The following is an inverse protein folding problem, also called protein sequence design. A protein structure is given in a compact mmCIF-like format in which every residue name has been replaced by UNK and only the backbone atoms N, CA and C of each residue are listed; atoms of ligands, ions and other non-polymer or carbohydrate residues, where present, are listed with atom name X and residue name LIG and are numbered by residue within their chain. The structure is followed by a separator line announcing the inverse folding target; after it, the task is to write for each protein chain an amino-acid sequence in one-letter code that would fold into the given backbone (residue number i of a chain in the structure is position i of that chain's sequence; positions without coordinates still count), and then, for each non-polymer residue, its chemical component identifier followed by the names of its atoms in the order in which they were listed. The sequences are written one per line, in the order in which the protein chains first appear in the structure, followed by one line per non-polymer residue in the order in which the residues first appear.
data_IF_709878934520
#
_entry.id   IF_709878934520
#
_cell.length_a   1.000
_cell.length_b   1.000
_cell.length_c   1.000
_cell.angle_alpha   90.00
_cell.angle_beta   90.00
_cell.angle_gamma   90.00
#
_symmetry.space_group_name_H-M   'P 1'
#
loop_
_entity.id
_entity.type
_entity.pdbx_description
1 polymer ?
#
# COMPACT_ATOMS: atom_id res chain seq x y z
N UNK A 1 93.81 -14.80 -1.84
CA UNK A 1 94.58 -14.74 -0.67
C UNK A 1 93.68 -14.65 0.49
N UNK A 2 93.27 -16.01 0.85
CA UNK A 2 93.29 -16.12 2.47
C UNK A 2 92.61 -14.92 3.36
N UNK A 3 91.57 -15.97 3.79
CA UNK A 3 90.85 -15.44 5.28
C UNK A 3 90.45 -14.30 5.77
N UNK A 4 89.29 -14.14 6.46
CA UNK A 4 89.19 -14.99 7.61
C UNK A 4 87.34 -14.68 7.88
N UNK A 5 86.60 -15.49 8.62
CA UNK A 5 85.33 -15.57 8.79
C UNK A 5 85.34 -14.72 10.75
N UNK A 6 84.40 -14.12 10.64
CA UNK A 6 84.31 -13.36 12.59
C UNK A 6 83.05 -13.35 12.37
N UNK A 7 82.33 -14.62 12.95
CA UNK A 7 80.95 -14.23 13.56
C UNK A 7 80.55 -13.25 14.53
N UNK A 8 79.04 -12.74 14.34
CA UNK A 8 78.44 -12.54 15.55
C UNK A 8 77.22 -12.39 15.78
N UNK A 9 76.98 -13.71 16.52
CA UNK A 9 76.12 -13.88 17.29
C UNK A 9 74.34 -12.55 16.78
N UNK A 10 73.27 -13.09 16.76
CA UNK A 10 71.59 -13.63 17.49
C UNK A 10 71.17 -12.17 17.22
N UNK A 11 70.09 -12.16 16.67
CA UNK A 11 68.47 -11.75 17.31
C UNK A 11 67.58 -12.18 16.42
N UNK A 12 66.98 -13.44 16.73
CA UNK A 12 65.85 -13.78 16.07
C UNK A 12 64.84 -13.81 16.88
N UNK A 13 63.81 -13.51 17.15
CA UNK A 13 62.79 -12.85 17.61
C UNK A 13 61.53 -14.78 17.79
N UNK A 14 61.13 -15.37 18.55
CA UNK A 14 60.81 -16.40 18.20
C UNK A 14 59.21 -15.37 18.52
N UNK A 15 58.91 -15.29 17.64
CA UNK A 15 57.18 -15.05 17.02
C UNK A 15 56.71 -16.69 16.80
N UNK A 16 56.12 -17.19 17.81
CA UNK A 16 55.18 -18.63 18.08
C UNK A 16 54.23 -17.82 17.08
N UNK A 17 53.65 -19.05 15.76
CA UNK A 17 53.01 -19.56 14.93
C UNK A 17 51.79 -19.69 15.47
N UNK A 18 51.03 -19.06 16.21
CA UNK A 18 49.83 -19.10 16.49
C UNK A 18 48.89 -19.52 15.11
N UNK A 19 48.54 -21.25 15.81
CA UNK A 19 47.22 -21.61 14.59
C UNK A 19 46.09 -20.71 14.37
N UNK A 20 45.71 -20.00 13.58
CA UNK A 20 44.22 -19.36 13.16
C UNK A 20 43.24 -19.82 13.52
N UNK A 21 42.48 -20.04 14.94
CA UNK A 21 41.06 -21.02 14.82
C UNK A 21 39.94 -20.02 13.44
N UNK A 22 39.54 -21.42 12.87
CA UNK A 22 38.55 -21.30 11.72
C UNK A 22 37.35 -21.20 12.37
N UNK A 23 37.19 -19.75 12.87
CA UNK A 23 35.65 -19.01 13.01
C UNK A 23 35.06 -19.37 11.83
N UNK A 24 33.92 -20.58 12.65
CA UNK A 24 32.88 -20.93 11.74
C UNK A 24 31.95 -20.25 11.78
N UNK A 25 31.84 -19.81 10.76
CA UNK A 25 30.31 -18.43 10.72
C UNK A 25 28.84 -19.41 11.15
N UNK A 26 28.57 -18.41 11.98
CA UNK A 26 27.08 -18.71 12.13
C UNK A 26 26.54 -19.11 11.69
N UNK A 27 25.55 -20.14 11.41
CA UNK A 27 24.62 -21.04 10.60
C UNK A 27 23.45 -19.96 9.88
N UNK A 28 23.76 -19.45 8.79
CA UNK A 28 22.58 -18.65 8.28
C UNK A 28 21.31 -19.10 8.82
N UNK A 29 20.59 -18.54 9.06
CA UNK A 29 19.29 -18.05 9.32
C UNK A 29 18.36 -18.72 8.43
N UNK A 30 17.71 -19.83 8.75
CA UNK A 30 16.70 -20.46 7.91
C UNK A 30 15.83 -19.35 6.60
N UNK A 31 15.65 -19.66 5.49
CA UNK A 31 15.01 -18.64 4.94
C UNK A 31 13.90 -18.96 5.23
N UNK A 32 12.64 -17.86 5.66
CA UNK A 32 11.16 -18.32 6.19
C UNK A 32 10.59 -18.84 5.56
N UNK A 33 9.65 -19.89 5.70
CA UNK A 33 8.79 -20.82 5.25
C UNK A 33 7.63 -20.40 4.32
N UNK A 34 7.72 -20.10 2.99
CA UNK A 34 6.65 -19.30 2.10
C UNK A 34 5.66 -20.57 1.94
N UNK A 35 5.02 -21.25 2.61
CA UNK A 35 3.97 -21.98 2.15
C UNK A 35 2.83 -21.20 2.56
N UNK A 36 1.53 -21.65 1.57
CA UNK A 36 -0.03 -21.20 2.14
C UNK A 36 0.18 -21.38 3.97
N UNK A 37 0.01 -22.64 4.06
CA UNK A 37 0.31 -23.16 5.15
C UNK A 37 0.62 -21.74 6.53
N UNK A 38 1.73 -21.57 5.59
CA UNK A 38 2.75 -20.18 6.64
C UNK A 38 2.15 -18.99 6.86
N UNK A 39 1.28 -18.93 5.17
CA UNK A 39 0.59 -17.49 5.68
C UNK A 39 -0.50 -17.43 5.89
N UNK A 40 -1.09 -18.47 6.41
CA UNK A 40 -2.64 -18.36 7.42
C UNK A 40 -2.69 -19.75 8.34
N UNK A 41 -1.86 -19.35 8.90
CA UNK A 41 -1.90 -20.40 10.43
C UNK A 41 -3.25 -20.09 10.92
N UNK A 42 -3.45 -21.40 11.70
CA UNK A 42 -4.43 -21.57 13.01
C UNK A 42 -4.23 -20.59 13.98
N UNK A 43 -2.98 -20.30 14.19
CA UNK A 43 -2.79 -19.78 15.62
C UNK A 43 -2.55 -18.23 15.31
N UNK A 44 -2.76 -17.42 13.71
CA UNK A 44 -2.72 -16.07 13.57
C UNK A 44 -3.66 -15.19 14.59
N UNK A 45 -3.40 -14.71 15.37
CA UNK A 45 -3.72 -14.13 16.30
C UNK A 45 -3.54 -12.72 16.48
N UNK A 46 -4.62 -11.41 16.19
CA UNK A 46 -3.64 -10.27 16.21
C UNK A 46 -3.17 -9.84 17.54
N UNK A 47 -2.01 -8.96 17.50
CA UNK A 47 -1.30 -8.68 18.54
C UNK A 47 -2.07 -7.58 19.70
N UNK A 48 -1.45 -7.85 20.37
CA UNK A 48 -2.12 -6.62 21.45
C UNK A 48 -1.92 -5.26 21.03
N UNK A 49 -0.91 -5.04 19.93
CA UNK A 49 -0.59 -3.57 19.99
C UNK A 49 -2.10 -3.82 18.37
N UNK A 50 -2.26 -4.71 18.06
CA UNK A 50 -3.23 -4.24 16.76
C UNK A 50 -4.52 -4.20 17.62
N UNK A 51 -4.78 -4.85 18.47
CA UNK A 51 -5.98 -5.27 19.52
C UNK A 51 -6.33 -3.42 20.16
N UNK A 52 -4.76 -3.52 20.47
CA UNK A 52 -5.32 -1.53 21.27
C UNK A 52 -5.70 -0.66 20.49
N UNK A 53 -4.97 -0.68 19.25
CA UNK A 53 -5.13 0.18 18.19
C UNK A 53 -6.36 -0.19 17.30
N UNK A 54 -7.24 -1.10 17.71
CA UNK A 54 -8.63 -1.81 17.14
C UNK A 54 -9.91 -0.32 17.52
N UNK A 55 -9.92 0.11 17.02
CA UNK A 55 -11.52 1.13 17.65
C UNK A 55 -12.66 0.07 17.44
N UNK A 56 -12.75 -0.01 18.98
CA UNK A 56 -14.04 -0.67 19.18
C UNK A 56 -15.34 -0.35 18.52
N UNK A 57 -15.40 1.11 17.93
CA UNK A 57 -16.65 1.79 17.67
C UNK A 57 -16.99 1.20 16.33
N UNK A 58 -15.40 0.93 15.70
CA UNK A 58 -15.70 0.11 13.95
C UNK A 58 -16.35 -1.61 13.81
N UNK A 59 -15.63 -1.96 14.94
CA UNK A 59 -16.45 -3.31 15.00
C UNK A 59 -17.81 -3.32 15.81
N UNK A 60 -18.47 -2.46 16.46
CA UNK A 60 -19.59 -2.68 17.05
C UNK A 60 -20.59 -1.58 15.95
N UNK A 61 -20.02 -0.69 15.11
CA UNK A 61 -21.00 -0.03 13.82
C UNK A 61 -21.61 -1.16 13.47
N UNK A 62 -21.03 -2.15 12.88
CA UNK A 62 -21.32 -3.63 11.99
C UNK A 62 -21.88 -2.88 10.63
N UNK A 63 -23.18 -1.76 9.99
CA UNK A 63 -23.38 -1.01 9.54
C UNK A 63 -22.79 -0.21 8.52
N UNK A 64 -22.55 0.17 7.45
CA UNK A 64 -21.87 1.23 6.89
C UNK A 64 -22.25 1.31 5.73
N UNK A 65 -22.12 2.76 4.90
CA UNK A 65 -22.51 3.08 3.90
C UNK A 65 -21.00 3.15 2.73
N UNK A 66 -20.89 3.00 1.69
CA UNK A 66 -19.65 2.73 0.76
C UNK A 66 -20.01 3.76 -0.29
N UNK A 67 -19.28 4.88 -0.29
CA UNK A 67 -19.85 6.06 -1.87
C UNK A 67 -19.01 6.31 -2.68
N UNK A 68 -18.80 5.61 -4.18
CA UNK A 68 -18.36 6.08 -5.27
C UNK A 68 -18.76 6.82 -5.45
N UNK A 69 -18.22 8.13 -5.27
CA UNK A 69 -18.66 9.60 -6.36
C UNK A 69 -17.22 10.55 -7.03
N UNK A 70 -17.86 10.81 -8.31
CA UNK A 70 -17.06 11.59 -8.68
C UNK A 70 -16.99 12.08 -10.09
N UNK A 71 -16.04 12.64 -11.00
CA UNK A 71 -16.10 12.86 -12.30
C UNK A 71 -16.90 11.44 -13.34
N UNK A 72 -16.46 10.25 -12.78
CA UNK A 72 -16.75 9.13 -13.74
C UNK A 72 -18.57 8.80 -13.18
N UNK A 73 -19.09 9.60 -12.31
CA UNK A 73 -20.53 9.53 -12.33
C UNK A 73 -21.60 10.78 -12.89
N UNK A 74 -21.30 11.45 -14.06
CA UNK A 74 -21.63 12.27 -14.61
C UNK A 74 -21.17 11.54 -15.93
N UNK A 75 -20.80 10.73 -16.05
CA UNK A 75 -20.67 9.64 -17.60
C UNK A 75 -21.61 8.64 -17.57
N UNK A 76 -21.84 8.19 -16.01
CA UNK A 76 -22.96 7.01 -15.80
C UNK A 76 -23.05 5.74 -17.12
N UNK A 77 -21.54 5.46 -16.92
CA UNK A 77 -21.06 4.35 -17.57
C UNK A 77 -20.94 4.28 -19.34
N UNK A 78 -21.71 5.92 -19.47
CA UNK A 78 -21.64 5.69 -21.50
C UNK A 78 -20.70 6.57 -21.64
N UNK A 79 -20.02 6.98 -22.66
CA UNK A 79 -19.12 7.75 -23.44
C UNK A 79 -19.38 7.25 -24.83
N UNK A 80 -19.95 8.35 -25.65
CA UNK A 80 -20.20 8.07 -27.04
C UNK A 80 -20.70 6.65 -27.57
N UNK A 81 -21.61 5.98 -27.26
CA UNK A 81 -22.12 4.47 -27.37
C UNK A 81 -20.66 3.35 -27.09
N UNK A 82 -19.74 3.78 -26.44
CA UNK A 82 -18.61 3.11 -25.82
C UNK A 82 -18.94 2.79 -24.33
N UNK A 83 -18.50 2.03 -23.61
CA UNK A 83 -18.13 2.08 -21.89
C UNK A 83 -18.80 0.78 -21.29
N UNK A 84 -19.77 0.66 -20.53
CA UNK A 84 -19.68 -0.67 -19.77
C UNK A 84 -21.24 -1.09 -19.47
N UNK A 85 -22.10 -0.51 -20.12
CA UNK A 85 -23.51 -0.50 -20.18
C UNK A 85 -24.26 -0.54 -18.46
N UNK A 86 -23.21 0.51 -17.98
CA UNK A 86 -23.64 1.15 -16.79
C UNK A 86 -23.44 0.15 -15.53
N UNK A 87 -22.87 -0.83 -15.85
CA UNK A 87 -22.10 -1.78 -14.70
C UNK A 87 -20.41 -1.01 -14.65
N UNK A 88 -20.39 -1.13 -13.74
CA UNK A 88 -18.83 -0.25 -13.04
C UNK A 88 -18.43 0.41 -13.87
N UNK A 89 -19.18 2.24 -13.54
CA UNK A 89 -19.39 3.00 -14.16
C UNK A 89 -17.81 4.11 -13.64
N UNK A 90 -17.29 3.68 -12.52
CA UNK A 90 -16.03 4.37 -11.95
C UNK A 90 -14.77 3.79 -13.00
N UNK A 91 -14.87 2.89 -13.73
CA UNK A 91 -13.98 2.32 -14.56
C UNK A 91 -14.22 3.29 -16.14
N UNK A 92 -14.96 3.83 -16.65
CA UNK A 92 -15.37 4.77 -17.42
C UNK A 92 -14.43 5.18 -18.32
N UNK A 93 -13.56 5.64 -17.99
CA UNK A 93 -12.54 6.06 -18.99
C UNK A 93 -11.54 4.81 -19.42
N UNK A 94 -11.31 4.01 -19.19
CA UNK A 94 -10.59 2.18 -19.55
C UNK A 94 -12.03 2.26 -20.14
N UNK A 95 -13.18 1.31 -20.16
CA UNK A 95 -14.10 1.01 -20.62
C UNK A 95 -14.44 1.80 -21.88
N UNK A 96 -14.86 3.05 -21.77
CA UNK A 96 -15.32 4.13 -22.53
C UNK A 96 -14.30 4.32 -23.66
N UNK A 97 -12.62 3.98 -23.74
CA UNK A 97 -11.32 4.59 -24.42
C UNK A 97 -11.45 5.56 -24.32
N UNK A 98 -11.60 6.43 -23.35
CA UNK A 98 -11.43 7.98 -23.46
C UNK A 98 -10.12 8.29 -22.77
N UNK A 99 -9.84 8.96 -23.85
CA UNK A 99 -7.93 9.97 -23.72
C UNK A 99 -8.33 10.63 -22.74
N UNK A 100 -7.51 10.60 -21.91
CA UNK A 100 -7.09 11.54 -20.49
C UNK A 100 -7.47 12.66 -20.82
N UNK A 101 -7.01 13.33 -21.86
CA UNK A 101 -7.53 15.49 -22.33
C UNK A 101 -8.87 15.31 -22.02
N UNK A 102 -9.79 14.59 -22.81
CA UNK A 102 -10.94 14.64 -23.11
C UNK A 102 -11.50 14.15 -21.73
N UNK A 103 -10.94 13.41 -20.96
CA UNK A 103 -11.80 12.87 -19.50
C UNK A 103 -11.28 14.21 -18.38
N UNK A 104 -9.91 15.00 -18.59
CA UNK A 104 -10.42 16.49 -17.74
C UNK A 104 -10.73 17.59 -18.35
N UNK A 105 -11.29 17.62 -19.36
CA UNK A 105 -12.60 18.40 -19.86
C UNK A 105 -13.33 17.74 -19.01
N UNK A 106 -14.22 16.86 -19.28
CA UNK A 106 -15.54 16.36 -18.23
C UNK A 106 -14.79 16.76 -16.93
N UNK A 107 -13.95 16.75 -16.36
CA UNK A 107 -13.72 16.60 -14.59
C UNK A 107 -13.67 18.41 -14.54
N UNK A 108 -13.44 18.99 -15.73
CA UNK A 108 -13.68 20.42 -15.27
C UNK A 108 -14.86 20.83 -15.24
N UNK A 109 -15.93 20.18 -15.79
CA UNK A 109 -17.44 20.46 -15.79
C UNK A 109 -18.04 19.85 -14.69
N UNK A 110 -17.42 19.50 -13.71
CA UNK A 110 -17.57 18.41 -12.74
C UNK A 110 -18.09 19.76 -11.34
N UNK A 111 -19.85 19.64 -11.54
CA UNK A 111 -20.20 20.80 -10.21
C UNK A 111 -21.47 20.10 -10.04
N UNK A 112 -21.23 19.32 -8.91
CA UNK A 112 -22.56 18.40 -7.97
C UNK A 112 -23.40 19.65 -7.67
N UNK A 113 -24.23 20.63 -8.10
CA UNK A 113 -24.59 21.58 -7.76
C UNK A 113 -25.94 21.49 -6.31
N UNK A 114 -26.41 20.18 -6.41
CA UNK A 114 -27.08 19.98 -5.74
C UNK A 114 -27.14 18.87 -5.01
N UNK A 115 -25.64 18.87 -4.82
CA UNK A 115 -25.04 17.91 -3.61
C UNK A 115 -25.42 18.60 -2.40
N UNK A 116 -25.80 17.74 -1.40
CA UNK A 116 -26.12 18.31 -0.03
C UNK A 116 -25.63 17.27 1.17
N UNK A 117 -24.40 17.85 1.90
CA UNK A 117 -24.13 16.72 2.44
C UNK A 117 -24.80 16.43 4.02
N UNK A 118 -25.74 17.39 4.49
CA UNK A 118 -26.78 17.54 5.65
C UNK A 118 -27.46 16.47 5.10
N UNK A 119 -28.40 16.70 4.33
CA UNK A 119 -29.45 15.45 3.30
C UNK A 119 -29.08 13.95 3.71
N UNK A 120 -27.19 13.88 2.92
CA UNK A 120 -26.95 12.75 3.25
C UNK A 120 -26.40 12.13 4.58
N UNK A 121 -26.34 12.90 5.18
CA UNK A 121 -25.47 12.57 6.35
C UNK A 121 -27.04 12.23 7.56
N UNK A 122 -28.06 13.22 6.84
CA UNK A 122 -29.13 12.71 7.94
C UNK A 122 -30.08 11.41 7.05
N UNK A 123 -30.25 10.95 5.82
CA UNK A 123 -30.51 9.85 5.06
C UNK A 123 -29.76 8.60 5.93
N UNK A 124 -28.55 8.33 5.62
CA UNK A 124 -27.80 7.75 6.46
C UNK A 124 -27.81 7.54 7.78
N UNK A 125 -28.22 8.68 8.99
CA UNK A 125 -28.41 8.23 10.39
C UNK A 125 -29.76 7.78 10.32
N UNK A 126 -30.47 8.12 9.81
CA UNK A 126 -32.28 7.60 9.50
C UNK A 126 -32.18 5.85 9.20
N UNK A 127 -31.37 5.67 8.21
CA UNK A 127 -31.16 4.26 7.88
C UNK A 127 -30.57 3.45 8.48
N UNK A 128 -29.82 4.02 10.02
CA UNK A 128 -29.22 3.08 10.90
C UNK A 128 -27.88 2.81 9.82
N UNK A 129 -27.24 3.46 9.23
CA UNK A 129 -25.94 3.41 8.85
C UNK A 129 -24.62 4.23 9.90
N UNK A 130 -23.70 3.94 10.11
CA UNK A 130 -22.80 3.67 11.71
C UNK A 130 -21.55 4.42 11.29
N UNK A 131 -21.25 4.42 9.69
CA UNK A 131 -20.18 4.76 9.19
C UNK A 131 -20.19 4.99 7.90
N UNK A 132 -19.40 5.53 7.03
CA UNK A 132 -19.35 6.16 5.26
C UNK A 132 -18.13 6.09 5.58
N UNK A 133 -18.17 5.16 4.11
CA UNK A 133 -16.47 5.72 3.65
C UNK A 133 -16.69 6.30 2.40
N UNK A 134 -15.95 6.96 2.16
CA UNK A 134 -16.01 7.99 0.86
C UNK A 134 -14.61 7.77 -0.07
N UNK A 135 -14.42 7.54 -1.22
CA UNK A 135 -13.27 7.22 -2.37
C UNK A 135 -13.07 8.84 -2.08
N UNK A 136 -11.70 8.98 -1.57
CA UNK A 136 -11.19 10.06 -1.62
C UNK A 136 -10.75 10.58 -3.10
N UNK A 137 -10.10 9.36 -3.86
CA UNK A 137 -9.84 9.22 -5.12
C UNK A 137 -9.64 7.84 -5.61
N UNK A 138 -10.45 7.59 -6.94
CA UNK A 138 -10.11 5.79 -7.00
C UNK A 138 -9.27 5.67 -8.46
N UNK A 139 -9.44 5.03 -9.26
CA UNK A 139 -8.38 4.31 -10.19
C UNK A 139 -7.91 5.42 -11.46
N UNK A 140 -8.94 6.01 -11.57
CA UNK A 140 -9.34 7.00 -13.10
C UNK A 140 -9.24 8.54 -11.99
N UNK A 141 -7.70 9.03 -12.17
CA UNK A 141 -7.38 10.55 -12.10
C UNK A 141 -7.41 11.57 -13.21
N UNK A 142 -8.08 12.48 -13.03
CA UNK A 142 -8.01 13.95 -14.06
C UNK A 142 -6.91 14.05 -12.98
N UNK A 143 -5.56 13.96 -13.25
CA UNK A 143 -4.19 14.27 -12.43
C UNK A 143 -3.41 15.69 -12.68
N UNK A 144 -4.21 16.62 -12.90
CA UNK A 144 -3.58 18.17 -12.47
C UNK A 144 -4.55 18.90 -11.51
N UNK A 145 -4.72 19.29 -10.54
CA UNK A 145 -5.31 19.93 -9.43
C UNK A 145 -6.94 19.94 -9.49
N UNK A 146 -7.53 18.93 -9.45
CA UNK A 146 -9.05 20.08 -9.02
C UNK A 146 -8.81 19.94 -7.46
N UNK A 147 -9.14 21.58 -7.08
CA UNK A 147 -9.31 21.87 -5.61
C UNK A 147 -10.73 21.80 -5.57
N UNK A 148 -11.23 21.17 -4.50
CA UNK A 148 -11.69 20.93 -3.82
C UNK A 148 -12.15 22.15 -3.02
N UNK A 149 -12.97 23.18 -3.21
CA UNK A 149 -13.45 24.37 -2.27
C UNK A 149 -13.91 23.93 -1.25
#
# INVERSE_FOLDING_TARGET
MNHVMRFLIILFCSQGVQAAETNKQPARKAAPNTSFEYRFSDDLKQTADSEARLEKWFYDAKFGAFIHFGVYSTLEGEYQGRGTEHRYSEWIQISGQIPAEEYHQVAAKFNPSEFDADQWAKVFKDSGIRYVVITSKHHVEASRRLRVV
#
